data_IF_616808338658
#
_entry.id   IF_616808338658
#
_cell.length_a   1.000
_cell.length_b   1.000
_cell.length_c   1.000
_cell.angle_alpha   90.00
_cell.angle_beta   90.00
_cell.angle_gamma   90.00
#
_symmetry.space_group_name_H-M   'P 1'
#
loop_
_entity.id
_entity.type
_entity.pdbx_description
1 polymer ?
#
# COMPACT_ATOMS: atom_id res chain seq x y z
N UNK A 1 35.55 -52.95 3.89
CA UNK A 1 35.49 -51.42 3.49
C UNK A 1 34.20 -50.41 3.74
N UNK A 2 34.05 -49.87 4.76
CA UNK A 2 32.71 -49.54 5.27
C UNK A 2 31.71 -48.39 4.34
N UNK A 3 30.27 -48.64 4.08
CA UNK A 3 30.27 -47.58 3.04
C UNK A 3 29.60 -46.51 4.16
N UNK A 4 29.39 -45.28 3.65
CA UNK A 4 28.88 -43.85 4.32
C UNK A 4 28.42 -43.16 3.30
N UNK A 5 27.14 -43.10 3.19
CA UNK A 5 26.40 -42.15 2.89
C UNK A 5 26.79 -40.86 2.91
N UNK A 6 27.06 -39.89 2.48
CA UNK A 6 27.33 -38.23 2.37
C UNK A 6 25.64 -37.73 1.93
N UNK A 7 24.65 -38.06 2.91
CA UNK A 7 23.39 -36.92 2.06
C UNK A 7 23.98 -35.07 2.47
N UNK A 8 23.90 -34.99 1.43
CA UNK A 8 23.92 -33.42 1.05
C UNK A 8 22.38 -33.39 1.64
N UNK A 9 22.68 -32.92 3.13
CA UNK A 9 21.22 -32.41 3.59
C UNK A 9 21.02 -31.40 3.16
N UNK A 10 19.53 -31.06 2.83
CA UNK A 10 18.62 -29.93 2.63
C UNK A 10 19.06 -29.32 3.83
N UNK A 11 19.72 -27.41 3.53
CA UNK A 11 19.50 -26.24 4.64
C UNK A 11 19.75 -25.21 3.39
N UNK A 12 18.27 -24.68 2.97
CA UNK A 12 17.21 -23.99 4.20
C UNK A 12 16.09 -24.18 3.71
N UNK A 13 15.26 -24.81 3.75
CA UNK A 13 14.02 -24.50 3.31
C UNK A 13 13.46 -24.46 4.58
N UNK A 14 13.61 -22.92 5.08
CA UNK A 14 12.85 -22.71 6.35
C UNK A 14 13.87 -21.76 7.19
N UNK A 15 13.75 -20.67 5.95
CA UNK A 15 14.06 -19.43 6.09
C UNK A 15 12.77 -19.16 6.77
N UNK A 16 12.22 -18.88 8.49
CA UNK A 16 10.98 -18.20 8.89
C UNK A 16 10.98 -17.24 8.73
N UNK A 17 9.26 -17.16 7.70
CA UNK A 17 8.75 -16.27 7.38
C UNK A 17 8.66 -15.39 8.72
N UNK A 18 9.53 -15.00 9.56
CA UNK A 18 9.17 -13.75 10.75
C UNK A 18 8.75 -12.56 10.41
N UNK A 19 7.64 -12.81 9.67
CA UNK A 19 7.04 -11.61 9.24
C UNK A 19 6.59 -10.33 10.36
N UNK A 20 7.89 -9.72 10.33
CA UNK A 20 8.42 -8.49 11.38
C UNK A 20 7.43 -7.06 10.96
N UNK A 21 6.28 -7.58 10.87
CA UNK A 21 5.10 -6.53 10.65
C UNK A 21 5.17 -6.05 8.93
N UNK A 22 4.58 -5.53 7.59
CA UNK A 22 4.86 -4.80 7.15
C UNK A 22 3.54 -5.39 6.18
N UNK A 23 3.88 -4.38 4.40
CA UNK A 23 2.58 -4.87 3.98
C UNK A 23 3.01 -4.18 2.42
N UNK A 24 2.72 -4.72 1.35
CA UNK A 24 2.68 -3.78 0.37
C UNK A 24 1.13 -2.98 -0.40
N UNK A 25 1.43 -2.19 -1.65
CA UNK A 25 1.09 -1.62 -2.51
C UNK A 25 1.17 -2.07 -3.75
N UNK A 26 0.61 -2.98 -4.44
CA UNK A 26 0.96 -3.56 -5.63
C UNK A 26 -0.24 -2.57 -6.98
N UNK A 27 0.23 -1.64 -7.33
CA UNK A 27 -0.52 -1.08 -8.30
C UNK A 27 -0.22 -0.74 -9.89
N UNK A 28 -1.38 -0.53 -10.32
CA UNK A 28 -0.90 0.21 -12.28
C UNK A 28 -1.59 1.27 -12.01
N UNK A 29 -0.75 2.17 -12.79
CA UNK A 29 -0.87 3.67 -13.50
C UNK A 29 -1.97 3.44 -15.03
N UNK A 30 -3.20 3.70 -14.88
CA UNK A 30 -3.99 3.47 -15.81
C UNK A 30 -4.44 2.01 -16.56
N UNK A 31 -3.86 1.67 -17.29
CA UNK A 31 -3.79 -0.14 -18.01
C UNK A 31 -2.19 -0.38 -17.70
N UNK A 32 -1.35 0.46 -17.47
CA UNK A 32 0.34 0.65 -17.65
C UNK A 32 0.68 -0.76 -16.92
N UNK A 33 2.56 -0.84 -16.72
CA UNK A 33 2.84 -1.75 -15.95
C UNK A 33 2.44 -2.13 -14.34
N UNK A 34 2.36 -3.16 -13.97
CA UNK A 34 2.19 -3.46 -12.52
C UNK A 34 3.53 -2.67 -11.62
N UNK A 35 3.22 -2.11 -10.54
CA UNK A 35 4.13 -1.55 -9.50
C UNK A 35 3.72 -2.13 -8.24
N UNK A 36 5.41 -2.54 -7.83
CA UNK A 36 4.82 -2.62 -6.12
C UNK A 36 5.41 -1.48 -5.10
N UNK A 37 4.87 -1.22 -4.32
CA UNK A 37 5.86 -0.75 -2.86
C UNK A 37 5.61 -1.26 -1.59
N UNK A 38 6.76 -1.69 -1.23
CA UNK A 38 6.59 -2.63 -0.05
C UNK A 38 5.92 -1.11 1.34
N UNK A 39 6.01 -1.86 1.99
CA UNK A 39 5.24 -0.99 3.52
C UNK A 39 5.66 -1.29 4.67
N UNK A 40 6.36 -0.56 5.32
CA UNK A 40 6.99 -0.70 7.02
C UNK A 40 5.72 -0.59 7.97
N UNK A 41 6.53 -0.70 9.19
CA UNK A 41 5.65 -1.08 10.33
C UNK A 41 5.16 0.94 10.57
N UNK A 42 5.55 1.63 10.11
CA UNK A 42 5.36 2.95 10.41
C UNK A 42 4.59 3.96 8.60
N UNK A 43 4.43 3.51 8.14
CA UNK A 43 3.55 3.50 6.68
C UNK A 43 2.33 3.42 7.05
N UNK A 44 1.79 2.45 7.86
CA UNK A 44 0.26 2.57 7.93
C UNK A 44 -0.07 2.87 9.33
N UNK A 45 -0.95 3.75 9.31
CA UNK A 45 -2.06 3.88 10.70
C UNK A 45 -3.04 3.47 10.85
N UNK A 46 -3.61 2.08 11.63
CA UNK A 46 -4.54 1.44 11.69
C UNK A 46 -5.56 2.07 12.67
N UNK A 47 -6.57 2.23 13.17
CA UNK A 47 -7.85 2.52 14.27
C UNK A 47 -6.90 1.14 15.16
N UNK A 48 -7.29 1.72 16.12
CA UNK A 48 -7.24 1.16 17.69
C UNK A 48 -5.98 0.69 17.74
N UNK A 49 -5.55 0.21 17.01
CA UNK A 49 -3.95 -0.92 17.13
C UNK A 49 -2.33 0.02 17.81
N UNK A 50 -2.39 1.32 17.85
CA UNK A 50 -1.44 1.87 18.10
C UNK A 50 -2.03 3.25 18.84
N UNK A 51 -3.12 4.15 18.87
CA UNK A 51 -3.47 4.92 18.52
C UNK A 51 -5.13 5.27 18.78
N UNK A 52 -5.82 6.48 19.54
CA UNK A 52 -7.36 6.44 19.97
C UNK A 52 -7.86 6.96 18.59
N UNK A 53 -7.50 6.71 17.52
CA UNK A 53 -8.05 7.46 16.19
C UNK A 53 -8.88 6.31 15.39
N UNK A 54 -9.85 7.45 14.48
CA UNK A 54 -11.15 6.24 13.95
C UNK A 54 -11.17 6.21 12.23
N UNK A 55 -9.47 6.99 11.84
CA UNK A 55 -9.22 6.57 10.49
C UNK A 55 -7.84 5.66 10.12
N UNK A 56 -8.06 5.05 9.22
CA UNK A 56 -7.16 3.83 8.41
C UNK A 56 -6.14 5.14 7.41
N UNK A 57 -4.74 5.53 7.55
CA UNK A 57 -4.11 6.17 7.02
C UNK A 57 -2.88 5.13 6.11
N UNK A 58 -2.52 5.33 5.42
CA UNK A 58 -1.27 4.54 4.51
C UNK A 58 -0.65 5.81 3.22
N UNK A 59 0.76 5.97 3.72
CA UNK A 59 1.64 6.81 3.40
C UNK A 59 2.93 5.97 2.73
N UNK A 60 3.04 5.61 1.58
CA UNK A 60 4.56 5.09 0.90
C UNK A 60 5.90 5.73 1.33
N UNK A 61 6.71 5.31 1.65
CA UNK A 61 7.84 6.02 1.60
C UNK A 61 8.65 5.70 -0.04
N UNK A 62 9.52 7.48 -0.01
CA UNK A 62 9.61 7.01 -1.45
C UNK A 62 10.65 6.43 -1.86
N UNK A 63 11.68 5.59 -1.30
CA UNK A 63 12.96 5.24 -1.21
C UNK A 63 12.67 3.31 -1.57
N UNK A 64 11.64 2.98 -1.06
CA UNK A 64 10.90 1.65 -1.52
C UNK A 64 10.18 1.31 -2.73
N UNK A 65 10.14 2.99 -3.39
CA UNK A 65 9.80 2.83 -4.95
C UNK A 65 10.74 2.66 -5.97
N UNK A 66 11.10 1.66 -6.65
CA UNK A 66 12.35 2.00 -7.63
C UNK A 66 12.14 2.97 -8.78
N UNK A 67 10.43 3.77 -8.86
CA UNK A 67 10.15 4.17 -9.95
C UNK A 67 10.26 5.97 -9.08
N UNK A 68 10.16 6.03 -7.83
CA UNK A 68 10.39 7.51 -7.15
C UNK A 68 8.47 7.78 -7.19
N UNK A 69 7.76 6.59 -7.39
CA UNK A 69 6.38 6.99 -6.97
C UNK A 69 6.10 7.18 -5.59
N UNK A 70 5.03 7.75 -4.87
CA UNK A 70 4.40 7.83 -3.45
C UNK A 70 3.16 8.28 -3.74
N UNK A 71 2.22 7.40 -2.48
CA UNK A 71 1.15 6.93 -2.60
C UNK A 71 0.78 7.38 -1.24
N UNK A 72 0.01 8.58 -1.06
CA UNK A 72 -0.50 8.54 0.33
C UNK A 72 -2.41 8.25 0.53
N UNK A 73 -3.04 7.82 1.14
CA UNK A 73 -4.77 7.42 1.24
C UNK A 73 -5.07 7.36 3.07
N UNK A 74 -6.06 8.55 2.89
CA UNK A 74 -6.98 8.30 4.00
C UNK A 74 -8.37 7.89 4.04
N UNK A 75 -8.43 6.75 4.64
CA UNK A 75 -10.15 6.36 5.04
C UNK A 75 -10.70 6.72 6.30
N UNK A 76 -11.65 7.50 6.55
CA UNK A 76 -12.18 7.52 7.70
C UNK A 76 -13.10 7.19 8.23
N UNK A 77 -13.58 6.51 9.59
CA UNK A 77 -14.24 5.19 10.11
C UNK A 77 -14.18 4.11 8.62
N UNK A 78 -12.93 3.28 8.62
CA UNK A 78 -12.94 2.36 7.61
C UNK A 78 -13.96 1.23 8.20
N UNK A 79 -15.05 0.67 6.71
CA UNK A 79 -15.73 -0.18 6.98
C UNK A 79 -15.59 -1.26 6.15
N UNK A 80 -15.73 -2.85 5.89
CA UNK A 80 -15.11 -3.76 5.15
C UNK A 80 -16.52 -3.28 3.78
N UNK A 81 -16.29 -3.11 2.65
CA UNK A 81 -17.04 -2.70 0.93
C UNK A 81 -15.88 -1.53 0.84
N UNK A 82 -17.20 -0.69 -0.12
CA UNK A 82 -16.66 0.57 -1.09
C UNK A 82 -16.65 1.78 0.29
N UNK A 83 -15.09 2.62 0.28
CA UNK A 83 -14.91 3.30 1.45
C UNK A 83 -14.86 4.61 0.35
N UNK A 84 -14.91 5.76 0.88
CA UNK A 84 -14.58 6.86 0.14
C UNK A 84 -12.96 7.47 0.59
N UNK A 85 -12.05 8.19 0.19
CA UNK A 85 -10.71 8.45 0.98
C UNK A 85 -11.28 9.98 0.99
N UNK A 86 -10.34 10.17 1.96
CA UNK A 86 -10.40 11.33 2.80
C UNK A 86 -9.73 12.53 2.00
N UNK A 87 -10.05 13.06 1.09
CA UNK A 87 -9.51 13.85 -0.31
C UNK A 87 -8.07 15.34 0.02
N UNK A 88 -8.99 15.76 1.20
CA UNK A 88 -7.21 16.30 2.22
C UNK A 88 -6.00 15.96 2.49
N UNK A 89 -5.82 14.22 2.43
CA UNK A 89 -4.92 14.05 2.98
C UNK A 89 -4.47 12.29 2.20
N UNK A 90 -5.36 12.25 0.88
CA UNK A 90 -5.14 11.70 -0.30
C UNK A 90 -4.69 11.45 -1.62
N UNK A 91 -3.09 11.47 -1.86
CA UNK A 91 -2.84 12.11 -3.05
C UNK A 91 -1.66 10.91 -3.55
N UNK A 92 -1.02 10.94 -5.14
CA UNK A 92 -0.38 10.13 -5.64
C UNK A 92 1.04 11.27 -6.29
N UNK A 93 1.90 10.97 -6.20
CA UNK A 93 3.09 11.43 -6.83
C UNK A 93 4.08 10.12 -7.83
N UNK A 94 4.33 10.58 -8.87
CA UNK A 94 4.57 9.64 -10.45
C UNK A 94 5.80 9.91 -10.51
N UNK A 95 7.32 9.27 -10.25
CA UNK A 95 8.22 9.44 -11.25
C UNK A 95 8.67 10.79 -10.25
N UNK A 96 8.71 10.93 -9.14
CA UNK A 96 9.56 12.11 -8.41
C UNK A 96 8.63 13.66 -8.68
N UNK A 97 7.53 13.55 -9.24
CA UNK A 97 6.18 14.65 -9.68
C UNK A 97 6.22 15.20 -8.35
N UNK A 98 5.10 16.47 -8.96
CA UNK A 98 4.83 17.22 -7.59
C UNK A 98 2.88 16.32 -7.37
N UNK A 99 2.90 15.99 -5.90
CA UNK A 99 1.59 15.47 -5.32
C UNK A 99 0.13 15.88 -6.20
N UNK A 100 -0.21 14.86 -7.07
CA UNK A 100 -1.73 14.44 -7.74
C UNK A 100 -2.67 14.46 -6.35
N UNK A 101 -3.48 15.80 -5.65
CA UNK A 101 -4.62 15.22 -5.38
C UNK A 101 -5.70 13.93 -5.99
N UNK A 102 -6.24 12.88 -4.98
CA UNK A 102 -6.75 12.36 -5.14
C UNK A 102 -7.96 12.37 -4.93
N UNK A 103 -9.33 12.39 -5.66
CA UNK A 103 -10.62 12.84 -5.78
C UNK A 103 -11.38 11.80 -5.43
N UNK A 104 -12.18 12.34 -4.27
CA UNK A 104 -12.96 11.10 -3.77
C UNK A 104 -14.09 10.94 -3.97
N UNK A 105 -15.02 11.86 -4.81
CA UNK A 105 -16.06 11.39 -5.50
C UNK A 105 -16.06 10.59 -6.59
N UNK A 106 -14.83 10.24 -7.42
CA UNK A 106 -14.00 9.52 -8.28
C UNK A 106 -13.66 8.10 -7.49
N UNK A 107 -12.97 7.90 -6.35
CA UNK A 107 -12.34 7.05 -5.67
C UNK A 107 -12.65 6.47 -4.89
N UNK A 108 -12.28 4.94 -4.80
CA UNK A 108 -12.69 3.94 -4.20
C UNK A 108 -11.80 3.12 -3.55
N UNK A 109 -11.77 3.00 -1.85
CA UNK A 109 -10.62 2.33 -1.26
C UNK A 109 -12.15 0.97 -0.98
N UNK A 110 -11.50 0.09 -1.32
CA UNK A 110 -12.74 -1.52 -1.23
C UNK A 110 -12.34 -2.55 -0.41
N UNK A 111 -12.50 -2.57 1.07
CA UNK A 111 -11.58 -3.01 2.31
C UNK A 111 -12.17 -4.46 2.32
N UNK A 112 -11.67 -5.68 2.17
CA UNK A 112 -12.02 -6.74 1.85
C UNK A 112 -11.70 -7.53 2.78
N UNK A 113 -10.55 -7.41 3.70
CA UNK A 113 -10.38 -7.67 5.04
C UNK A 113 -10.11 -6.74 6.09
N UNK A 114 -10.68 -6.92 7.33
CA UNK A 114 -9.95 -5.76 8.28
C UNK A 114 -10.16 -6.91 9.83
N UNK A 115 -9.01 -7.24 10.44
CA UNK A 115 -9.01 -7.77 11.64
C UNK A 115 -7.65 -7.30 12.57
N UNK A 116 -7.48 -7.91 13.73
CA UNK A 116 -6.68 -7.78 14.84
C UNK A 116 -4.92 -8.53 14.48
N UNK A 117 -5.15 -8.47 12.91
CA UNK A 117 -3.66 -9.13 12.08
C UNK A 117 -3.43 -8.54 10.98
N UNK A 118 -4.46 -8.44 9.85
CA UNK A 118 -4.28 -8.29 8.48
C UNK A 118 -5.42 -7.12 7.93
N UNK A 119 -4.39 -6.46 7.08
CA UNK A 119 -5.97 -5.38 7.05
C UNK A 119 -5.28 -5.54 5.27
N UNK A 120 -6.83 -5.39 4.41
CA UNK A 120 -6.56 -5.68 2.93
C UNK A 120 -7.62 -4.81 1.90
N UNK A 121 -7.20 -4.26 1.10
CA UNK A 121 -7.79 -3.27 0.24
C UNK A 121 -7.67 -3.74 -1.40
N UNK A 122 -8.83 -3.36 -2.18
CA UNK A 122 -8.48 -3.14 -3.72
C UNK A 122 -8.81 -1.44 -3.69
N UNK A 123 -7.73 -1.02 -4.74
CA UNK A 123 -7.65 0.43 -4.23
C UNK A 123 -8.22 0.77 -6.08
N UNK A 124 -9.25 1.96 -6.47
CA UNK A 124 -9.28 2.58 -7.99
C UNK A 124 -9.35 4.05 -7.07
N UNK A 125 -8.50 4.52 -7.31
CA UNK A 125 -8.52 6.12 -7.22
C UNK A 125 -7.82 6.68 -8.47
N UNK A 126 -8.45 8.07 -8.56
CA UNK A 126 -8.37 9.44 -9.45
C UNK A 126 -7.69 10.06 -9.01
N UNK A 127 -6.44 10.82 -9.74
CA UNK A 127 -5.62 11.53 -9.29
C UNK A 127 -5.72 12.96 -10.10
N UNK A 128 -4.91 13.66 -10.03
CA UNK A 128 -4.76 14.86 -11.35
C UNK A 128 -3.99 14.39 -11.70
N UNK A 129 -3.26 14.77 -12.95
CA UNK A 129 -2.03 14.71 -14.03
C UNK A 129 -0.95 15.65 -13.59
N UNK A 130 -0.03 15.14 -12.44
CA UNK A 130 0.84 16.37 -12.54
C UNK A 130 2.55 16.07 -13.28
N UNK A 131 2.38 15.22 -14.54
CA UNK A 131 3.29 14.90 -15.01
C UNK A 131 4.47 15.63 -15.53
N UNK A 132 3.64 16.69 -16.06
CA UNK A 132 4.47 17.81 -16.65
C UNK A 132 5.23 19.01 -15.42
N UNK A 133 5.46 18.76 -14.37
CA UNK A 133 6.25 19.32 -13.20
C UNK A 133 5.13 20.27 -12.47
N UNK A 134 3.83 20.16 -12.75
CA UNK A 134 2.86 20.44 -11.89
C UNK A 134 1.88 20.04 -12.40
N UNK A 135 0.53 19.76 -11.64
CA UNK A 135 -0.87 19.40 -12.34
C UNK A 135 -1.79 20.00 -12.97
N UNK A 136 -2.25 20.05 -14.16
CA UNK A 136 -3.05 20.20 -14.80
C UNK A 136 -4.44 19.81 -15.25
N UNK A 137 -5.29 20.22 -14.96
CA UNK A 137 -6.46 20.24 -14.06
C UNK A 137 -7.32 19.91 -15.58
N UNK A 138 -7.13 20.02 -16.73
CA UNK A 138 -7.45 20.20 -17.76
C UNK A 138 -7.09 18.74 -18.34
N UNK A 139 -6.28 18.00 -18.21
CA UNK A 139 -5.88 16.68 -18.48
C UNK A 139 -6.74 15.64 -18.19
N UNK A 140 -7.00 14.57 -18.70
CA UNK A 140 -7.68 13.40 -18.56
C UNK A 140 -7.09 12.59 -16.79
N UNK A 141 -7.66 12.14 -15.57
CA UNK A 141 -7.35 12.24 -14.32
C UNK A 141 -6.36 10.29 -14.70
N UNK A 142 -5.81 10.23 -13.93
CA UNK A 142 -5.25 9.29 -13.72
C UNK A 142 -5.56 8.34 -12.99
N UNK A 143 -5.81 7.56 -13.32
CA UNK A 143 -6.61 6.31 -12.89
C UNK A 143 -5.68 5.10 -12.33
N UNK A 144 -5.62 5.08 -10.92
CA UNK A 144 -4.31 4.02 -9.86
C UNK A 144 -5.36 3.37 -9.75
N UNK A 145 -5.17 1.66 -9.94
CA UNK A 145 -5.71 0.61 -9.50
C UNK A 145 -5.00 -0.13 -8.82
N UNK A 146 -5.22 -0.93 -8.03
CA UNK A 146 -4.68 -2.30 -7.20
C UNK A 146 -4.93 -2.56 -5.76
N UNK A 147 -3.64 -3.36 -5.23
CA UNK A 147 -4.20 -4.08 -4.24
C UNK A 147 -3.34 -3.72 -3.09
N UNK A 148 -3.76 -3.15 -1.23
CA UNK A 148 -3.38 -3.12 -0.67
C UNK A 148 -3.50 -4.22 0.34
N UNK A 149 -2.54 -4.65 1.04
CA UNK A 149 -1.99 -5.65 1.78
C UNK A 149 -0.96 -5.48 2.69
N UNK A 150 -1.56 -5.16 4.48
CA UNK A 150 -0.80 -5.01 5.61
C UNK A 150 -1.12 -5.90 6.47
N UNK A 151 0.17 -6.27 7.16
CA UNK A 151 0.39 -7.38 8.24
C UNK A 151 0.71 -6.72 9.30
N UNK A 152 -0.37 -6.68 10.12
CA UNK A 152 -0.31 -6.13 11.80
C UNK A 152 1.23 -6.73 12.29
N UNK A 153 2.36 -5.62 12.53
CA UNK A 153 3.38 -6.51 13.85
C UNK A 153 2.58 -6.79 14.91
N UNK A 154 3.56 -7.91 15.54
CA UNK A 154 3.01 -8.71 16.81
C UNK A 154 2.99 -8.28 18.15
N UNK A 155 4.02 -7.07 17.59
CA UNK A 155 3.82 -6.13 19.20
C UNK A 155 2.86 -4.85 18.84
N UNK A 156 2.42 -4.77 18.21
CA UNK A 156 1.37 -3.97 18.32
C UNK A 156 -0.36 -4.98 18.26
N UNK A 157 -0.16 -6.45 18.64
CA UNK A 157 -1.55 -7.01 18.25
C UNK A 157 -1.76 -6.94 20.46
#
# INVERSE_FOLDING_TARGET
MAGAFTLLACSSINDSWEVKGGGYIKYKVNDGESHTIELGPDDVEIPFIRNSHHYLYVKTQLEESSRGDQIAFMVNNPKLGNNAPVQEYSWFSMEFSEQGRIFAENSTVHIDQKDDSTWTADLELYTADCRNGHCIDTLPKLKITGRFRYWIPEEYR
#
